data_IF_926742704676
#
_entry.id   IF_926742704676
#
_cell.length_a   1.000
_cell.length_b   1.000
_cell.length_c   1.000
_cell.angle_alpha   90.00
_cell.angle_beta   90.00
_cell.angle_gamma   90.00
#
_symmetry.space_group_name_H-M   'P 1'
#
loop_
_entity.id
_entity.type
_entity.pdbx_description
1 polymer ?
#
# COMPACT_ATOMS: atom_id res chain seq x y z
N UNK A 1 -3.03 -21.96 0.43
CA UNK A 1 -3.55 -20.73 0.39
C UNK A 1 -2.48 -20.09 1.27
N UNK A 2 -2.39 -20.50 2.79
CA UNK A 2 -1.10 -19.93 3.73
C UNK A 2 0.17 -19.48 3.12
N UNK A 3 0.62 -20.51 1.92
CA UNK A 3 1.82 -20.35 0.89
C UNK A 3 2.25 -19.26 0.24
N UNK A 4 0.83 -18.31 -0.56
CA UNK A 4 1.12 -17.83 -1.38
C UNK A 4 1.29 -16.53 -0.83
N UNK A 5 0.26 -16.33 0.81
CA UNK A 5 0.49 -14.65 1.10
C UNK A 5 2.13 -14.69 1.90
N UNK A 6 2.97 -15.78 1.93
CA UNK A 6 3.72 -16.09 2.83
C UNK A 6 5.23 -16.20 1.53
N UNK A 7 4.65 -16.62 -0.03
CA UNK A 7 5.68 -16.23 -0.65
C UNK A 7 5.47 -14.94 -1.14
N UNK A 8 4.65 -14.35 -1.56
CA UNK A 8 4.67 -13.24 -1.99
C UNK A 8 5.28 -12.20 -0.92
N UNK A 9 5.13 -11.89 0.48
CA UNK A 9 5.70 -11.58 1.46
C UNK A 9 7.33 -11.65 1.88
N UNK A 10 7.44 -13.08 0.93
CA UNK A 10 9.48 -13.06 0.72
C UNK A 10 9.81 -12.65 -0.58
N UNK A 11 8.52 -12.38 -1.52
CA UNK A 11 9.26 -11.33 -2.72
C UNK A 11 9.49 -10.27 -2.30
N UNK A 12 8.22 -9.73 -1.94
CA UNK A 12 8.47 -8.02 -1.32
C UNK A 12 9.50 -7.96 -0.84
N UNK A 13 10.27 -9.09 0.06
CA UNK A 13 11.42 -8.68 1.25
C UNK A 13 12.85 -8.61 0.16
N UNK A 14 12.72 -9.91 -0.48
CA UNK A 14 14.20 -10.08 -1.03
C UNK A 14 14.49 -9.63 -2.35
N UNK A 15 12.97 -8.77 -3.28
CA UNK A 15 13.25 -8.32 -4.09
C UNK A 15 12.77 -6.78 -4.67
N UNK A 16 12.55 -5.88 -3.61
CA UNK A 16 12.01 -4.28 -3.53
C UNK A 16 11.83 -3.89 -4.73
N UNK A 17 13.20 -3.61 -5.71
CA UNK A 17 13.22 -3.19 -6.78
C UNK A 17 12.67 -3.86 -7.93
N UNK A 18 12.56 -5.03 -8.10
CA UNK A 18 11.75 -6.10 -9.13
C UNK A 18 9.99 -5.75 -8.90
N UNK A 19 9.89 -5.71 -7.36
CA UNK A 19 8.16 -5.28 -7.14
C UNK A 19 7.82 -4.10 -7.22
N UNK A 20 8.84 -2.96 -7.32
CA UNK A 20 8.64 -1.34 -7.52
C UNK A 20 8.45 -1.33 -9.40
N UNK A 21 9.33 -2.24 -10.07
CA UNK A 21 9.46 -1.98 -11.01
C UNK A 21 8.08 -2.58 -12.08
N UNK A 22 7.25 -3.82 -10.64
CA UNK A 22 5.64 -4.54 -11.14
C UNK A 22 4.46 -3.41 -10.30
N UNK A 23 4.93 -2.65 -9.77
CA UNK A 23 4.17 -1.63 -8.98
C UNK A 23 3.76 -0.62 -9.69
N UNK A 24 4.54 -0.08 -10.30
CA UNK A 24 4.81 1.67 -10.98
C UNK A 24 5.49 1.27 -12.19
N UNK A 25 4.93 0.43 -12.55
CA UNK A 25 5.22 -0.18 -14.61
C UNK A 25 5.99 0.94 -15.33
N UNK A 26 7.04 1.16 -15.47
CA UNK A 26 7.88 1.94 -16.45
C UNK A 26 7.35 3.41 -16.39
N UNK A 27 8.22 4.16 -15.01
CA UNK A 27 8.57 5.31 -14.33
C UNK A 27 10.34 5.04 -14.70
N UNK A 28 10.66 5.97 -15.68
CA UNK A 28 12.11 6.34 -15.44
C UNK A 28 12.10 7.37 -14.53
N UNK A 29 12.44 6.82 -13.76
CA UNK A 29 13.19 8.02 -12.30
C UNK A 29 12.76 7.76 -10.78
N UNK A 30 11.63 6.44 -10.96
CA UNK A 30 12.12 6.20 -9.33
C UNK A 30 13.28 5.11 -9.15
N UNK A 31 14.02 5.00 -7.89
CA UNK A 31 14.72 4.63 -7.32
C UNK A 31 14.73 4.10 -6.22
N UNK A 32 14.80 2.84 -6.02
CA UNK A 32 14.95 2.53 -4.61
C UNK A 32 16.02 3.08 -3.32
N UNK A 33 15.33 3.41 -2.26
CA UNK A 33 16.65 3.54 -1.50
C UNK A 33 16.79 2.83 -0.45
N UNK A 34 16.14 2.01 0.43
CA UNK A 34 15.92 0.52 1.26
C UNK A 34 14.49 0.42 1.72
N UNK A 35 14.74 -0.39 3.03
CA UNK A 35 13.61 -0.85 3.76
C UNK A 35 13.52 0.05 4.98
N UNK A 36 12.66 0.37 5.07
CA UNK A 36 12.36 1.07 6.16
C UNK A 36 11.65 -0.35 7.17
N UNK A 37 12.42 -0.19 8.87
CA UNK A 37 11.05 -0.58 10.01
C UNK A 37 10.86 0.28 11.17
N UNK A 38 9.35 1.15 10.15
CA UNK A 38 9.30 2.23 11.25
C UNK A 38 8.65 1.10 12.11
N UNK A 39 9.08 1.45 13.61
CA UNK A 39 8.63 1.37 14.35
C UNK A 39 7.02 2.07 15.43
N UNK A 40 6.25 1.72 14.22
CA UNK A 40 4.70 2.15 14.92
C UNK A 40 4.67 1.48 16.20
N UNK A 41 4.48 1.78 17.38
CA UNK A 41 4.25 1.11 18.52
C UNK A 41 2.64 1.27 18.44
N UNK A 42 2.52 0.55 17.79
CA UNK A 42 0.93 0.03 18.30
C UNK A 42 0.63 -1.86 17.43
N UNK A 43 0.92 -2.69 18.46
CA UNK A 43 0.66 -4.13 18.01
C UNK A 43 0.03 -4.34 17.40
N UNK A 44 -1.21 -4.17 16.98
CA UNK A 44 -2.28 -4.01 16.32
C UNK A 44 -2.49 -3.97 14.88
N UNK A 45 -1.16 -2.89 14.63
CA UNK A 45 -1.19 -1.71 13.53
C UNK A 45 0.39 -2.35 13.09
N UNK A 46 1.38 -3.18 13.03
CA UNK A 46 2.21 -3.29 12.21
C UNK A 46 1.91 -3.54 10.78
N UNK A 47 2.88 -2.03 9.59
CA UNK A 47 2.75 -2.60 8.51
C UNK A 47 3.61 -3.86 8.10
N UNK A 48 3.02 -4.28 7.19
CA UNK A 48 3.99 -5.43 6.74
C UNK A 48 5.59 -4.89 5.70
N UNK A 49 5.22 -3.92 5.43
CA UNK A 49 6.38 -3.43 4.76
C UNK A 49 6.73 -1.74 4.45
N UNK A 50 7.16 -0.74 4.82
CA UNK A 50 7.75 -0.27 4.22
C UNK A 50 9.14 0.35 3.39
N UNK A 51 8.85 0.66 2.58
CA UNK A 51 9.99 1.17 1.26
C UNK A 51 10.26 2.49 1.29
N UNK A 52 11.60 2.72 0.82
CA UNK A 52 11.81 4.38 0.61
C UNK A 52 12.42 4.33 -0.96
N UNK A 53 11.78 5.24 -1.31
CA UNK A 53 11.95 5.24 -2.56
C UNK A 53 12.57 7.13 -3.27
N UNK A 54 13.38 7.45 -4.30
CA UNK A 54 13.03 8.34 -4.79
C UNK A 54 12.08 8.73 -6.19
N UNK A 55 11.82 9.02 -6.23
CA UNK A 55 10.51 9.44 -7.69
C UNK A 55 10.83 10.68 -8.04
N UNK A 56 11.50 11.16 -8.99
CA UNK A 56 11.80 12.32 -9.61
C UNK A 56 12.32 13.67 -8.98
N UNK A 57 13.51 12.94 -8.08
CA UNK A 57 14.07 13.68 -6.91
C UNK A 57 13.57 13.80 -5.73
N UNK A 58 12.29 13.62 -5.02
CA UNK A 58 11.38 13.52 -4.34
C UNK A 58 11.71 12.16 -3.42
N UNK A 59 12.33 12.23 -2.07
CA UNK A 59 12.32 11.44 -0.68
C UNK A 59 10.95 10.80 -0.70
N UNK A 60 9.86 9.91 -1.20
CA UNK A 60 8.85 8.94 -0.24
C UNK A 60 9.10 7.80 -0.06
N UNK A 61 8.00 7.22 0.76
CA UNK A 61 7.37 6.06 1.31
C UNK A 61 6.30 4.97 0.62
N UNK A 62 7.16 4.02 0.09
CA UNK A 62 5.97 3.07 0.14
C UNK A 62 5.52 1.88 1.05
N UNK A 63 4.07 2.20 1.53
CA UNK A 63 3.52 0.84 2.53
C UNK A 63 3.25 0.12 1.75
N UNK A 64 3.89 -1.20 1.76
CA UNK A 64 2.48 -2.04 1.24
C UNK A 64 1.89 -3.15 2.41
N UNK A 65 0.81 -3.48 1.86
CA UNK A 65 -0.15 -4.41 2.80
C UNK A 65 -0.50 -5.21 1.39
N UNK A 66 -0.44 -6.60 2.29
CA UNK A 66 -0.77 -7.93 0.91
C UNK A 66 -1.81 -8.67 2.01
N UNK A 67 -2.99 -8.84 0.99
CA UNK A 67 -3.87 -9.53 1.74
C UNK A 67 -4.93 -10.22 0.63
N UNK A 68 -5.41 -11.40 1.01
CA UNK A 68 -6.13 -12.61 -0.35
C UNK A 68 -6.91 -11.83 -0.47
N UNK A 69 -7.92 -11.06 0.17
CA UNK A 69 -9.50 -10.94 -0.56
C UNK A 69 -9.17 -9.09 -0.09
N UNK A 70 -10.02 -8.48 -0.89
CA UNK A 70 -10.27 -6.64 -0.74
C UNK A 70 -11.91 -7.23 0.41
N UNK A 71 -11.28 -6.36 1.53
CA UNK A 71 -12.40 -6.14 2.61
C UNK A 71 -12.68 -4.34 3.07
N UNK A 72 -14.06 -3.87 2.86
CA UNK A 72 -14.11 -2.64 3.17
C UNK A 72 -13.74 -2.44 4.58
N UNK A 73 -13.82 -3.17 5.62
CA UNK A 73 -13.03 -2.74 6.82
C UNK A 73 -11.82 -2.97 7.04
N UNK A 74 -11.65 -3.53 6.46
CA UNK A 74 -9.49 -2.82 6.59
C UNK A 74 -9.37 -1.12 6.05
N UNK A 75 -10.30 -0.71 5.04
CA UNK A 75 -10.02 0.52 4.70
C UNK A 75 -9.35 1.80 5.30
N UNK A 76 -10.27 1.92 6.87
CA UNK A 76 -10.15 2.36 7.78
C UNK A 76 -8.31 1.98 8.27
N UNK A 77 -8.13 0.92 8.71
CA UNK A 77 -6.85 0.18 9.21
C UNK A 77 -6.60 1.11 7.93
N UNK A 78 -5.40 0.86 6.71
CA UNK A 78 -5.09 1.56 5.99
C UNK A 78 -4.51 3.07 6.09
N UNK A 79 -5.84 3.56 5.87
CA UNK A 79 -5.83 5.17 6.26
C UNK A 79 -5.13 5.56 7.39
N UNK A 80 -5.39 5.01 8.68
CA UNK A 80 -4.68 5.07 9.44
C UNK A 80 -3.62 4.88 9.77
N UNK A 81 -2.77 3.43 9.00
CA UNK A 81 -1.88 3.10 9.13
C UNK A 81 -0.85 4.14 7.93
N UNK A 82 -1.41 4.75 7.31
CA UNK A 82 -0.76 5.47 6.06
C UNK A 82 -0.63 6.91 6.73
N UNK A 83 -1.19 7.91 7.91
CA UNK A 83 -0.78 9.04 8.51
C UNK A 83 0.12 8.63 9.47
N UNK A 84 -0.18 7.29 10.13
CA UNK A 84 0.73 7.52 11.52
C UNK A 84 2.37 7.26 10.45
N UNK A 85 2.56 6.42 9.22
CA UNK A 85 3.49 6.73 8.63
C UNK A 85 3.70 7.64 8.26
N UNK A 86 3.45 9.32 8.06
CA UNK A 86 3.43 10.15 6.90
C UNK A 86 3.92 10.93 8.71
N UNK A 87 3.68 10.55 9.69
CA UNK A 87 3.60 11.31 10.73
C UNK A 87 5.34 10.88 11.11
N UNK A 88 5.48 9.91 11.44
CA UNK A 88 6.78 9.18 11.78
C UNK A 88 7.78 9.04 10.87
N UNK A 89 8.09 9.52 9.64
CA UNK A 89 8.90 9.04 8.46
C UNK A 89 9.04 11.01 8.12
N UNK A 90 8.54 11.69 8.31
CA UNK A 90 8.17 12.94 8.04
C UNK A 90 8.38 12.84 6.44
N UNK A 91 7.49 12.27 5.55
CA UNK A 91 7.60 12.16 4.52
C UNK A 91 6.47 11.31 3.94
N UNK A 92 5.75 12.00 2.57
CA UNK A 92 4.77 11.60 1.82
C UNK A 92 4.84 9.78 2.19
N UNK A 93 3.49 9.24 2.37
CA UNK A 93 3.37 7.72 2.13
C UNK A 93 2.64 7.65 1.20
N UNK A 94 3.06 6.69 0.45
CA UNK A 94 1.96 6.10 -1.04
C UNK A 94 1.43 4.54 -0.38
N UNK A 95 0.25 3.96 -0.16
CA UNK A 95 -0.57 2.49 0.73
C UNK A 95 -0.64 2.17 -0.96
N UNK A 96 0.10 0.98 -1.11
CA UNK A 96 0.10 -0.21 -2.08
C UNK A 96 -0.61 -0.58 -1.26
N UNK A 97 -1.74 -1.38 -1.91
CA UNK A 97 -2.65 -2.73 -1.46
C UNK A 97 -2.58 -4.02 -1.87
N UNK A 98 -2.29 -4.80 -2.16
CA UNK A 98 -1.81 -5.99 -3.20
C UNK A 98 -3.08 -6.94 -2.83
N UNK A 99 -3.94 -7.41 -3.38
CA UNK A 99 -5.12 -8.45 -3.37
C UNK A 99 -4.33 -9.77 -4.22
N UNK A 100 -4.48 -10.69 -3.53
CA UNK A 100 -3.81 -11.84 -4.15
C UNK A 100 -4.64 -13.08 -4.95
N UNK A 101 -6.01 -13.20 -4.36
CA UNK A 101 -7.13 -13.76 -5.46
C UNK A 101 -7.59 -12.82 -6.18
N UNK A 102 -7.79 -13.33 -7.52
CA UNK A 102 -8.48 -12.92 -8.48
C UNK A 102 -10.10 -12.54 -8.31
N UNK A 103 -10.51 -11.46 -7.82
CA UNK A 103 -12.01 -10.77 -7.55
C UNK A 103 -12.05 -9.72 -8.85
N UNK A 104 -13.75 -9.25 -8.65
CA UNK A 104 -14.12 -8.76 -9.46
C UNK A 104 -13.76 -7.08 -9.45
N UNK A 105 -12.56 -6.64 -10.13
CA UNK A 105 -11.88 -5.53 -9.41
C UNK A 105 -12.39 -4.39 -9.44
N UNK A 106 -13.95 -4.61 -10.15
CA UNK A 106 -14.92 -3.16 -10.63
C UNK A 106 -15.54 -2.94 -8.81
N UNK A 107 -15.86 -3.89 -8.21
CA UNK A 107 -16.54 -3.97 -7.06
C UNK A 107 -15.36 -4.08 -5.70
N UNK A 108 -14.29 -3.45 -6.08
CA UNK A 108 -13.17 -3.74 -5.05
C UNK A 108 -13.38 -2.09 -3.86
N UNK A 109 -13.46 -2.17 -2.66
CA UNK A 109 -13.64 -1.18 -2.13
C UNK A 109 -12.43 -0.14 -2.27
N UNK A 110 -12.71 1.07 -2.37
CA UNK A 110 -11.45 2.26 -2.20
C UNK A 110 -11.90 3.42 -1.90
N UNK A 111 -12.81 3.60 -1.17
CA UNK A 111 -13.60 4.56 -0.65
C UNK A 111 -13.71 4.07 0.84
N UNK A 112 -13.25 4.85 2.15
CA UNK A 112 -13.61 4.96 3.19
C UNK A 112 -14.15 6.07 3.35
N UNK A 113 -15.24 6.18 4.35
CA UNK A 113 -15.78 7.27 4.72
C UNK A 113 -16.36 7.15 6.15
N UNK A 114 -16.30 8.57 6.76
CA UNK A 114 -16.70 8.30 8.35
C UNK A 114 -17.90 9.56 7.88
N UNK A 115 -19.02 9.27 8.74
CA UNK A 115 -20.33 9.94 8.67
C UNK A 115 -20.59 9.86 10.42
N UNK A 116 -20.91 11.62 10.88
CA UNK A 116 -21.42 12.06 12.15
C UNK A 116 -22.50 13.13 11.66
N UNK A 117 -23.91 12.22 11.82
CA UNK A 117 -25.06 13.09 11.11
C UNK A 117 -24.85 13.75 9.36
N UNK A 118 -24.74 15.26 9.57
CA UNK A 118 -24.53 15.56 8.56
C UNK A 118 -23.08 15.91 7.92
N UNK A 119 -22.49 15.84 8.42
CA UNK A 119 -20.71 15.93 8.52
C UNK A 119 -20.46 14.62 8.01
N UNK A 120 -19.31 14.48 7.06
CA UNK A 120 -18.76 13.80 5.55
C UNK A 120 -17.76 13.22 5.62
N UNK A 121 -16.50 12.91 6.02
CA UNK A 121 -15.20 12.52 6.04
C UNK A 121 -14.52 11.43 4.54
N UNK A 122 -14.33 11.43 3.63
CA UNK A 122 -14.12 10.74 2.48
C UNK A 122 -12.20 10.90 2.32
N UNK A 123 -11.64 8.97 2.51
CA UNK A 123 -10.37 8.82 1.66
C UNK A 123 -11.07 8.07 1.12
N UNK A 124 -9.60 8.43 0.17
CA UNK A 124 -9.75 7.64 -1.46
C UNK A 124 -8.40 7.38 -1.83
N UNK A 125 -8.43 5.99 -1.76
CA UNK A 125 -7.45 5.32 -2.35
C UNK A 125 -7.35 4.76 -3.87
N UNK A 126 -6.42 5.04 -4.73
CA UNK A 126 -6.21 4.98 -5.77
C UNK A 126 -6.76 3.73 -6.95
N UNK A 127 -7.36 3.57 -7.56
CA UNK A 127 -7.23 1.97 -8.30
C UNK A 127 -6.61 2.63 -9.34
N UNK A 128 -5.31 1.30 -9.26
CA UNK A 128 -4.61 0.91 -10.60
C UNK A 128 -5.55 0.00 -11.41
N UNK A 129 -6.39 0.00 -12.04
CA UNK A 129 -6.27 -1.11 -12.73
C UNK A 129 -5.61 -1.63 -13.90
N UNK A 130 -5.35 -2.50 -13.92
CA UNK A 130 -4.49 -2.65 -15.51
C UNK A 130 -5.26 -3.55 -15.94
N UNK A 131 -6.20 -2.44 -16.80
CA UNK A 131 -7.12 -2.81 -18.03
C UNK A 131 -6.72 -2.20 -19.63
N UNK A 132 -5.20 -2.47 -19.70
CA UNK A 132 -5.24 -2.96 -21.00
C UNK A 132 -4.66 -4.19 -21.34
N UNK A 133 -5.49 -5.54 -21.43
CA UNK A 133 -4.76 -6.20 -22.28
C UNK A 133 -4.26 -6.15 -23.59
N UNK A 134 -2.92 -5.95 -23.79
CA UNK A 134 -2.16 -6.34 -24.66
C UNK A 134 -2.46 -7.71 -25.59
#
# INVERSE_FOLDING_TARGET
MFEIDRAVKVLLSKYPEKCLDLFFVQKRGVVFQGVEDPQINIPERRADKVWLISDHGKNVAVHIEAMLEPKQRELGNFKTKNALLEEALKRPVVTVILYLEKGKYETFPYIYETQAGLLKNSHVFARILYAKRV
#
